data_IF_029631824627
#
_entry.id   IF_029631824627
#
_cell.length_a   1.000
_cell.length_b   1.000
_cell.length_c   1.000
_cell.angle_alpha   90.00
_cell.angle_beta   90.00
_cell.angle_gamma   90.00
#
_symmetry.space_group_name_H-M   'P 1'
#
loop_
_entity.id
_entity.type
_entity.pdbx_description
1 polymer ?
#
# COMPACT_ATOMS: atom_id res chain seq x y z
N UNK A 1 -11.14 15.81 -54.81
CA UNK A 1 -11.99 15.29 -53.49
C UNK A 1 -11.51 14.24 -52.71
N UNK A 2 -10.85 13.37 -53.60
CA UNK A 2 -10.05 12.20 -52.35
C UNK A 2 -8.99 12.98 -51.34
N UNK A 3 -8.13 13.93 -51.22
CA UNK A 3 -7.50 14.42 -50.27
C UNK A 3 -8.21 14.91 -48.99
N UNK A 4 -9.67 15.27 -49.32
CA UNK A 4 -9.90 16.04 -47.78
C UNK A 4 -10.50 15.04 -46.91
N UNK A 5 -10.83 13.49 -47.76
CA UNK A 5 -11.33 12.31 -46.99
C UNK A 5 -10.17 11.86 -46.34
N UNK A 6 -8.77 12.21 -46.89
CA UNK A 6 -7.35 11.09 -46.34
C UNK A 6 -7.04 12.21 -45.25
N UNK A 7 -7.37 13.74 -45.20
CA UNK A 7 -7.20 14.63 -44.24
C UNK A 7 -8.08 14.29 -42.58
N UNK A 8 -8.88 13.95 -42.74
CA UNK A 8 -10.12 13.75 -41.77
C UNK A 8 -10.02 12.59 -41.44
N UNK A 9 -9.32 11.09 -42.04
CA UNK A 9 -8.77 9.96 -40.95
C UNK A 9 -7.71 10.36 -40.45
N UNK A 10 -6.42 10.93 -41.08
CA UNK A 10 -5.54 11.85 -39.68
C UNK A 10 -5.87 12.28 -38.54
N UNK A 11 -7.08 12.89 -38.66
CA UNK A 11 -7.11 14.02 -36.99
C UNK A 11 -7.64 12.78 -36.69
N UNK A 12 -9.21 11.86 -36.46
CA UNK A 12 -9.45 10.67 -36.06
C UNK A 12 -8.41 10.30 -35.14
N UNK A 13 -7.01 9.67 -35.99
CA UNK A 13 -6.08 8.68 -35.78
C UNK A 13 -5.02 9.42 -34.25
N UNK A 14 -5.08 10.74 -34.73
CA UNK A 14 -4.68 11.78 -33.57
C UNK A 14 -5.33 11.74 -31.72
N UNK A 15 -6.71 11.82 -31.94
CA UNK A 15 -7.82 11.69 -30.66
C UNK A 15 -7.85 10.48 -29.75
N UNK A 16 -7.66 9.00 -30.83
CA UNK A 16 -7.51 7.92 -29.94
C UNK A 16 -6.35 8.02 -29.30
N UNK A 17 -5.18 8.19 -29.74
CA UNK A 17 -4.06 8.05 -29.09
C UNK A 17 -3.96 8.96 -27.61
N UNK A 18 -4.41 10.12 -27.43
CA UNK A 18 -4.18 10.92 -26.71
C UNK A 18 -5.40 10.43 -25.32
N UNK A 19 -6.61 9.80 -25.65
CA UNK A 19 -7.25 8.87 -24.55
C UNK A 19 -6.29 7.70 -24.08
N UNK A 20 -5.63 6.63 -24.77
CA UNK A 20 -5.45 5.75 -24.30
C UNK A 20 -4.05 6.05 -23.01
N UNK A 21 -3.07 7.05 -23.25
CA UNK A 21 -2.31 7.72 -22.11
C UNK A 21 -2.91 8.14 -21.21
N UNK A 22 -4.05 8.74 -21.03
CA UNK A 22 -4.80 8.73 -19.93
C UNK A 22 -5.25 7.83 -19.18
N UNK A 23 -5.71 6.90 -19.53
CA UNK A 23 -6.25 5.67 -19.14
C UNK A 23 -5.32 4.88 -18.38
N UNK A 24 -3.91 4.62 -19.11
CA UNK A 24 -3.13 3.98 -18.14
C UNK A 24 -2.39 4.83 -16.98
N UNK A 25 -1.92 5.99 -16.95
CA UNK A 25 -1.66 6.94 -15.61
C UNK A 25 -2.86 6.77 -14.41
N UNK A 26 -4.18 6.68 -14.93
CA UNK A 26 -5.27 6.19 -13.92
C UNK A 26 -5.39 5.22 -13.61
N UNK A 27 -4.64 3.89 -13.90
CA UNK A 27 -4.73 2.84 -13.07
C UNK A 27 -3.28 2.68 -12.50
N UNK A 28 -2.38 3.25 -12.84
CA UNK A 28 -0.87 2.83 -11.82
C UNK A 28 -1.25 3.74 -10.63
N UNK A 29 -1.75 4.81 -10.85
CA UNK A 29 -2.90 5.10 -9.03
C UNK A 29 -3.41 4.44 -8.76
N UNK A 30 -4.46 4.09 -9.03
CA UNK A 30 -5.21 3.05 -8.52
C UNK A 30 -4.69 1.75 -8.23
N UNK A 31 -3.22 1.21 -8.61
CA UNK A 31 -2.78 0.05 -7.84
C UNK A 31 -1.82 0.56 -6.81
N UNK A 32 -1.72 1.58 -6.63
CA UNK A 32 -0.03 2.38 -6.31
C UNK A 32 -1.18 1.83 -4.00
N UNK A 33 0.00 0.87 -3.39
CA UNK A 33 -0.22 0.68 -1.56
C UNK A 33 0.21 2.54 -1.19
N UNK A 34 -1.23 2.91 -0.47
CA UNK A 34 -1.43 4.54 -0.06
C UNK A 34 -1.54 3.67 1.69
N UNK A 35 -1.73 3.13 1.89
CA UNK A 35 -1.87 2.47 3.60
C UNK A 35 -2.21 0.93 3.77
N UNK A 36 -2.01 1.04 4.87
CA UNK A 36 -2.32 -0.84 5.45
C UNK A 36 -3.07 -0.57 6.71
N UNK A 37 -3.28 -1.76 6.69
CA UNK A 37 -4.32 -2.23 8.31
C UNK A 37 -3.66 -3.84 8.75
N UNK A 38 -3.22 -3.78 9.85
CA UNK A 38 -3.34 -4.86 10.55
C UNK A 38 -4.24 -5.32 11.07
N UNK A 39 -4.83 -6.75 11.29
CA UNK A 39 -5.66 -7.45 11.39
C UNK A 39 -4.98 -9.01 12.21
N UNK A 40 -5.24 -8.30 13.86
CA UNK A 40 -5.10 -9.23 14.63
C UNK A 40 -5.31 -9.22 15.90
N UNK A 41 -5.03 -10.69 16.84
CA UNK A 41 -5.82 -10.74 18.10
C UNK A 41 -5.69 -9.35 18.98
N UNK A 42 -6.77 -9.43 20.38
CA UNK A 42 -6.14 -7.84 20.80
C UNK A 42 -4.80 -8.42 21.37
N UNK A 43 -4.25 -6.76 21.82
CA UNK A 43 -2.55 -7.52 22.13
C UNK A 43 -2.62 -7.65 23.88
N UNK A 44 -4.14 -7.35 24.72
CA UNK A 44 -3.97 -7.45 25.92
C UNK A 44 -4.71 -9.17 26.03
N UNK A 45 -4.86 -9.56 25.10
CA UNK A 45 -5.83 -10.85 25.11
C UNK A 45 -5.06 -12.00 25.22
N UNK A 46 -5.38 -13.38 25.15
CA UNK A 46 -4.60 -14.25 25.29
C UNK A 46 -4.32 -15.13 24.07
N UNK A 47 -5.15 -14.41 23.13
CA UNK A 47 -4.95 -15.35 21.69
C UNK A 47 -3.75 -15.06 21.08
N UNK A 48 -3.14 -13.78 21.15
CA UNK A 48 -2.09 -13.57 20.86
C UNK A 48 -0.87 -13.88 21.23
N UNK A 49 -0.68 -13.95 22.38
CA UNK A 49 0.18 -14.74 23.42
C UNK A 49 0.64 -15.98 23.04
N UNK A 50 -0.52 -16.93 22.25
CA UNK A 50 -0.05 -17.88 21.37
C UNK A 50 1.01 -18.41 19.90
N UNK A 51 0.80 -16.83 19.68
CA UNK A 51 1.47 -16.21 18.90
C UNK A 51 2.81 -15.46 19.08
N UNK A 52 4.04 -15.66 19.50
CA UNK A 52 4.58 -14.94 19.92
C UNK A 52 5.41 -14.35 18.97
N UNK A 53 5.57 -14.18 17.95
CA UNK A 53 6.01 -13.98 16.74
C UNK A 53 5.30 -12.48 16.70
N UNK A 54 4.06 -12.65 16.05
CA UNK A 54 3.01 -11.45 15.87
C UNK A 54 2.70 -10.90 17.02
N UNK A 55 2.85 -11.34 18.48
CA UNK A 55 3.08 -10.58 19.55
C UNK A 55 4.00 -9.80 19.68
N UNK A 56 5.55 -10.16 19.34
CA UNK A 56 6.49 -9.75 18.71
C UNK A 56 6.24 -8.41 17.99
N UNK A 57 6.16 -8.23 16.94
CA UNK A 57 5.41 -7.72 15.69
C UNK A 57 4.60 -6.57 16.14
N UNK A 58 3.35 -6.64 16.75
CA UNK A 58 2.41 -5.85 17.63
C UNK A 58 3.31 -4.65 18.73
N UNK A 59 4.15 -5.41 19.32
CA UNK A 59 4.74 -4.31 20.66
C UNK A 59 5.54 -3.94 20.67
N UNK A 60 6.37 -4.22 19.78
CA UNK A 60 7.71 -3.64 19.14
C UNK A 60 7.91 -2.87 17.76
N UNK A 61 7.31 -3.40 17.08
CA UNK A 61 7.34 -2.94 15.80
C UNK A 61 6.14 -2.56 14.90
N UNK A 62 5.34 -3.17 14.84
CA UNK A 62 4.30 -2.43 14.73
C UNK A 62 3.91 -0.40 14.66
N UNK A 63 4.25 -0.26 15.91
CA UNK A 63 4.38 1.21 15.55
C UNK A 63 5.20 2.11 15.22
N UNK A 64 6.30 1.33 14.80
CA UNK A 64 7.28 2.37 14.16
C UNK A 64 7.29 2.76 12.59
N UNK A 65 5.80 2.07 12.13
CA UNK A 65 5.34 2.58 10.91
C UNK A 65 4.47 3.55 10.61
N UNK A 66 4.58 4.13 9.71
CA UNK A 66 3.72 5.28 9.59
C UNK A 66 2.12 4.86 8.35
N UNK A 67 1.38 5.31 8.57
CA UNK A 67 0.42 4.47 7.50
C UNK A 67 0.12 3.58 7.62
N UNK A 68 -0.08 2.54 8.42
CA UNK A 68 -0.20 1.34 9.37
C UNK A 68 -1.37 1.31 10.29
N UNK A 69 -2.69 1.02 10.23
CA UNK A 69 -3.60 1.06 11.28
C UNK A 69 -3.41 -0.45 11.46
N UNK A 70 -3.93 -0.74 12.80
CA UNK A 70 -4.21 -1.90 13.92
C UNK A 70 -6.13 -1.55 13.93
N UNK A 71 -6.44 -2.78 13.58
CA UNK A 71 -7.70 -3.26 13.98
C UNK A 71 -7.48 -4.75 14.71
N UNK A 72 -8.10 -4.44 15.68
CA UNK A 72 -8.24 -6.28 16.71
C UNK A 72 -9.28 -6.57 16.51
N UNK A 73 -9.22 -8.59 16.24
CA UNK A 73 -10.04 -8.86 15.99
C UNK A 73 -9.93 -10.60 16.54
N UNK A 74 -10.92 -11.22 17.17
CA UNK A 74 -10.65 -12.55 17.36
C UNK A 74 -11.29 -13.42 16.20
N UNK A 75 -11.73 -12.96 15.96
CA UNK A 75 -12.86 -13.95 14.31
C UNK A 75 -12.20 -13.72 13.29
N UNK A 76 -11.09 -12.79 12.74
CA UNK A 76 -10.54 -13.43 11.51
C UNK A 76 -8.70 -13.78 11.71
N UNK A 77 -8.14 -14.31 10.81
CA UNK A 77 -6.78 -15.14 11.06
C UNK A 77 -6.10 -13.02 10.75
N UNK A 78 -4.63 -13.82 11.88
CA UNK A 78 -3.89 -12.49 11.23
C UNK A 78 -3.70 -11.99 9.77
N UNK A 79 -3.82 -10.86 9.55
CA UNK A 79 -3.79 -10.53 7.89
C UNK A 79 -2.89 -9.03 7.50
N UNK A 80 -2.52 -8.46 7.04
CA UNK A 80 -2.66 -7.52 6.34
C UNK A 80 -3.11 -7.04 5.32
N UNK A 81 -3.48 -6.34 4.84
CA UNK A 81 -5.10 -5.46 4.22
C UNK A 81 -3.99 -4.09 3.33
N UNK A 82 -4.11 -4.46 2.20
CA UNK A 82 -3.16 -2.59 1.47
C UNK A 82 -3.81 -2.66 0.44
N UNK A 83 -4.60 -1.33 1.13
CA UNK A 83 -5.53 -0.22 0.52
C UNK A 83 -5.00 0.94 -0.42
N UNK A 84 -5.49 1.20 -2.03
CA UNK A 84 -4.91 2.60 -2.76
C UNK A 84 -5.79 3.80 -1.91
N UNK A 85 -5.00 4.93 -2.85
CA UNK A 85 -5.75 6.16 -2.44
C UNK A 85 -7.24 6.12 -2.22
N UNK A 86 -8.26 5.28 -3.07
CA UNK A 86 -9.71 5.32 -3.11
C UNK A 86 -9.77 4.53 -1.75
N UNK A 87 -9.19 4.13 -0.96
CA UNK A 87 -9.99 3.12 -0.32
C UNK A 87 -9.81 1.64 -0.85
N UNK A 88 -9.59 1.56 -1.99
CA UNK A 88 -9.90 0.11 -2.59
C UNK A 88 -8.86 -1.01 -1.76
N UNK A 89 -9.35 -2.07 -1.80
CA UNK A 89 -8.46 -3.41 -1.25
C UNK A 89 -7.82 -3.94 -2.39
N UNK A 90 -6.44 -3.65 -2.49
CA UNK A 90 -5.41 -4.14 -3.36
C UNK A 90 -4.71 -5.23 -3.37
N UNK A 91 -4.42 -5.71 -1.83
CA UNK A 91 -3.54 -7.36 -1.65
C UNK A 91 -4.10 -7.58 0.11
N UNK A 92 -3.96 -8.55 -0.13
CA UNK A 92 -4.54 -9.04 1.85
C UNK A 92 -3.47 -10.19 1.54
N UNK A 93 -2.58 -9.75 3.04
CA UNK A 93 -1.20 -11.21 2.97
C UNK A 93 -1.69 -11.87 4.40
N UNK A 94 -1.53 -12.58 4.36
CA UNK A 94 -1.86 -13.23 5.95
C UNK A 94 -0.57 -13.73 6.48
N UNK A 95 -0.36 -13.37 7.90
CA UNK A 95 0.55 -13.06 8.66
C UNK A 95 0.59 -14.29 9.91
N UNK A 96 -0.33 -15.08 10.30
CA UNK A 96 -0.11 -15.51 11.20
C UNK A 96 0.84 -17.01 11.27
N UNK A 97 1.95 -17.20 10.60
CA UNK A 97 2.81 -18.36 10.64
C UNK A 97 3.61 -17.85 10.49
N UNK A 98 4.25 -16.20 9.97
CA UNK A 98 5.38 -15.78 9.72
C UNK A 98 6.16 -15.08 11.46
N UNK A 99 7.41 -14.51 10.80
CA UNK A 99 7.84 -14.31 12.21
C UNK A 99 7.96 -12.83 12.28
N UNK A 100 8.73 -12.52 12.98
CA UNK A 100 8.48 -10.74 13.45
C UNK A 100 9.03 -9.82 12.00
N UNK A 101 10.28 -10.74 11.97
CA UNK A 101 10.84 -10.21 10.83
C UNK A 101 10.67 -10.14 9.31
N UNK A 102 9.90 -11.33 9.30
CA UNK A 102 9.08 -11.74 7.74
C UNK A 102 7.97 -10.41 7.29
N UNK A 103 7.19 -10.56 8.68
CA UNK A 103 6.23 -8.95 8.88
C UNK A 103 7.07 -7.87 8.51
N UNK A 104 7.85 -7.81 9.10
CA UNK A 104 8.41 -6.74 8.63
C UNK A 104 9.13 -6.33 7.43
N UNK A 105 9.71 -7.37 6.91
CA UNK A 105 9.83 -7.46 5.36
C UNK A 105 9.10 -7.01 4.59
N UNK A 106 7.52 -7.55 4.65
CA UNK A 106 6.24 -7.20 3.86
C UNK A 106 6.19 -5.61 3.34
N UNK A 107 5.92 -5.20 4.84
CA UNK A 107 5.93 -4.04 4.81
C UNK A 107 7.35 -2.88 4.38
N UNK A 108 8.40 -3.06 4.68
CA UNK A 108 9.06 -2.44 3.62
C UNK A 108 9.21 -2.89 2.45
N UNK A 109 9.32 -3.97 1.66
CA UNK A 109 8.69 -4.24 -0.06
C UNK A 109 7.74 -3.63 -0.22
N UNK A 110 6.76 -2.88 0.63
CA UNK A 110 5.48 -2.51 0.30
C UNK A 110 5.79 -0.69 0.17
N UNK A 111 6.94 -0.45 0.58
CA UNK A 111 7.33 0.83 0.72
C UNK A 111 6.87 1.64 2.04
N UNK A 112 6.23 0.95 2.89
CA UNK A 112 6.13 1.48 4.05
C UNK A 112 7.12 2.35 4.87
N UNK A 113 7.08 3.67 5.51
CA UNK A 113 8.13 4.37 6.11
C UNK A 113 8.24 3.54 7.55
N UNK A 114 9.49 3.16 7.55
CA UNK A 114 10.29 2.65 9.57
C UNK A 114 10.47 3.85 10.25
N UNK A 115 10.17 4.50 10.98
CA UNK A 115 10.45 4.99 12.32
C UNK A 115 11.95 4.52 13.37
N UNK A 116 12.59 5.18 13.32
CA UNK A 116 14.10 4.60 14.14
C UNK A 116 13.15 4.06 15.61
N UNK A 117 12.16 4.84 16.36
CA UNK A 117 12.21 4.77 17.64
C UNK A 117 10.31 4.97 17.77
N UNK A 118 10.18 4.62 18.83
CA UNK A 118 8.36 5.06 19.13
C UNK A 118 8.54 6.28 19.40
N UNK A 119 7.35 7.35 18.85
CA UNK A 119 7.06 8.64 19.00
C UNK A 119 7.82 9.64 17.97
N UNK A 120 8.79 9.10 17.44
CA UNK A 120 9.32 9.40 16.38
C UNK A 120 8.33 10.33 15.68
N UNK A 121 8.76 11.86 15.03
CA UNK A 121 7.94 12.49 13.92
C UNK A 121 8.56 12.11 13.15
N UNK A 122 7.73 11.70 11.98
CA UNK A 122 8.05 11.31 10.66
C UNK A 122 7.99 12.17 9.58
N UNK A 123 9.15 12.78 9.34
CA UNK A 123 9.58 14.16 8.00
C UNK A 123 9.28 13.77 7.41
N UNK A 124 8.32 15.17 6.60
CA UNK A 124 7.64 15.67 5.92
C UNK A 124 8.15 14.88 4.46
N UNK A 125 8.89 14.82 4.03
CA UNK A 125 8.96 14.05 2.46
C UNK A 125 8.43 12.23 2.94
N UNK A 126 8.16 11.74 3.36
CA UNK A 126 8.39 10.41 3.69
C UNK A 126 6.61 10.50 4.73
N UNK A 127 5.76 11.36 4.46
CA UNK A 127 4.76 11.51 5.22
C UNK A 127 3.67 10.68 4.59
N UNK A 128 3.64 10.85 3.13
CA UNK A 128 2.61 10.12 1.73
C UNK A 128 3.45 8.80 1.77
N UNK A 129 4.02 8.14 1.94
CA UNK A 129 4.94 6.87 1.87
C UNK A 129 3.58 5.63 2.50
N UNK A 130 3.21 4.60 2.17
CA UNK A 130 4.07 4.03 1.02
C UNK A 130 3.62 4.40 -0.43
N UNK A 131 2.97 5.23 -0.80
CA UNK A 131 2.79 6.26 -2.10
C UNK A 131 4.16 6.16 -2.44
N UNK A 132 4.11 5.78 -3.86
CA UNK A 132 5.64 6.30 -4.32
C UNK A 132 5.46 7.31 -4.71
N UNK A 133 6.81 8.76 -3.98
CA UNK A 133 6.15 10.05 -5.20
C UNK A 133 6.57 9.53 -5.98
N UNK A 134 6.52 10.70 -6.91
CA UNK A 134 6.64 10.75 -8.28
C UNK A 134 8.02 10.63 -8.60
N UNK A 135 8.72 9.79 -9.17
CA UNK A 135 9.77 9.91 -9.72
C UNK A 135 10.19 10.49 -10.73
N UNK A 136 10.48 11.61 -10.19
CA UNK A 136 11.16 13.19 -10.52
C UNK A 136 12.61 12.41 -10.98
N UNK A 137 13.64 11.51 -11.35
CA UNK A 137 14.56 10.72 -11.30
C UNK A 137 14.44 10.91 -12.90
N UNK A 138 14.14 11.50 -13.56
CA UNK A 138 13.97 11.15 -15.12
C UNK A 138 15.43 12.56 -15.69
#
# INVERSE_FOLDING_TARGET
MAVRVLLCFLAVCFYVTATEDRKNITLIEDTEIARGTVIAPSVVGCSIKRKPELYKFMMEIWALYHNLKYESTEEKEPQIIFYNFKNEVLKVIKIGGRTADEISAILDEAGFYKKSQKGEEVPKEFQHLPLQAPRDEL
#
